data_IF_036215734568
#
_entry.id   IF_036215734568
#
_cell.length_a   1.000
_cell.length_b   1.000
_cell.length_c   1.000
_cell.angle_alpha   90.00
_cell.angle_beta   90.00
_cell.angle_gamma   90.00
#
_symmetry.space_group_name_H-M   'P 1'
#
loop_
_entity.id
_entity.type
_entity.pdbx_description
1 polymer ?
#
# COMPACT_ATOMS: atom_id res chain seq x y z
N UNK A 1 7.06 7.15 -0.11
CA UNK A 1 7.44 8.17 0.65
C UNK A 1 8.58 8.19 0.59
N UNK A 2 9.48 9.28 1.37
CA UNK A 2 10.61 8.92 1.17
C UNK A 2 11.54 9.07 2.18
N UNK A 3 12.56 8.59 2.53
CA UNK A 3 13.67 8.60 3.42
C UNK A 3 14.45 9.08 3.95
N UNK A 4 14.99 9.59 5.30
CA UNK A 4 15.89 10.40 5.62
C UNK A 4 17.09 10.30 4.51
N UNK A 5 17.86 9.39 3.93
CA UNK A 5 18.72 8.60 3.13
C UNK A 5 18.10 9.25 2.05
N UNK A 6 16.87 9.41 1.44
CA UNK A 6 16.74 9.90 -0.05
C UNK A 6 15.86 8.51 -0.21
N UNK A 7 16.13 7.48 0.06
CA UNK A 7 15.43 6.19 -0.97
C UNK A 7 13.26 5.87 -0.65
N UNK A 8 13.49 5.91 -2.33
CA UNK A 8 12.03 5.42 -2.52
C UNK A 8 11.21 4.85 -1.35
N UNK A 9 10.35 4.61 -0.83
CA UNK A 9 9.50 3.34 0.03
C UNK A 9 7.70 3.42 -0.69
N UNK A 10 7.39 2.21 -1.81
CA UNK A 10 6.53 2.05 -1.98
C UNK A 10 5.84 1.17 -1.40
N UNK A 11 4.70 1.04 -0.23
CA UNK A 11 4.39 0.72 0.10
C UNK A 11 2.36 0.07 0.08
N UNK A 12 1.62 -1.01 0.52
CA UNK A 12 0.60 -1.18 0.31
C UNK A 12 0.51 -2.04 1.30
N UNK A 13 -0.59 -2.06 1.77
CA UNK A 13 -0.99 -3.01 3.34
C UNK A 13 -2.58 -3.21 3.08
N UNK A 14 -3.08 -4.59 3.03
CA UNK A 14 -4.05 -5.09 2.79
C UNK A 14 -4.97 -4.70 4.02
N UNK A 15 -6.11 -4.90 3.86
CA UNK A 15 -7.36 -4.97 4.52
C UNK A 15 -8.22 -5.21 4.46
N UNK A 16 -9.77 -5.28 5.54
CA UNK A 16 -11.01 -5.97 5.86
C UNK A 16 -11.02 -7.39 5.76
N UNK A 17 -9.30 -7.83 5.72
CA UNK A 17 -9.38 -9.62 5.36
C UNK A 17 -9.68 -10.10 7.20
N UNK A 18 -10.21 -10.61 8.20
CA UNK A 18 -10.22 -10.98 9.25
C UNK A 18 -9.45 -12.22 9.79
N UNK A 19 -8.59 -12.85 8.57
CA UNK A 19 -7.86 -14.11 8.66
C UNK A 19 -6.65 -14.10 7.55
N UNK A 20 -6.27 -12.53 7.45
CA UNK A 20 -5.25 -11.88 6.81
C UNK A 20 -4.58 -10.50 7.33
N UNK A 21 -5.40 -9.62 7.27
CA UNK A 21 -4.96 -8.74 7.82
C UNK A 21 -6.42 -7.42 7.79
N UNK A 22 -6.37 -6.79 8.75
CA UNK A 22 -7.60 -5.98 9.23
C UNK A 22 -7.23 -4.81 8.78
N UNK A 23 -5.72 -3.94 8.21
CA UNK A 23 -5.47 -3.02 7.32
C UNK A 23 -4.80 -1.92 8.84
N UNK A 24 -4.72 -0.84 8.21
CA UNK A 24 -3.86 -0.09 9.46
C UNK A 24 -5.07 1.45 9.17
N UNK A 25 -5.35 2.05 9.99
CA UNK A 25 -5.52 3.20 10.27
C UNK A 25 -4.76 4.51 10.10
N UNK A 26 -4.66 5.56 9.59
CA UNK A 26 -3.69 6.31 8.92
C UNK A 26 -2.63 6.68 9.86
N UNK A 27 -2.88 7.12 11.51
CA UNK A 27 -2.21 7.27 12.58
C UNK A 27 -1.16 5.80 12.50
N UNK A 28 -1.87 4.86 12.53
CA UNK A 28 -1.02 3.66 12.83
C UNK A 28 -0.05 3.26 12.03
N UNK A 29 -0.52 4.02 10.31
CA UNK A 29 0.44 3.54 9.16
C UNK A 29 1.54 4.91 9.42
N UNK A 30 1.01 6.06 9.80
CA UNK A 30 2.58 6.85 10.41
C UNK A 30 3.45 6.58 11.12
N UNK A 31 2.81 5.72 12.51
CA UNK A 31 4.05 5.12 13.42
C UNK A 31 4.49 4.06 12.40
N UNK A 32 3.80 3.09 11.68
CA UNK A 32 4.89 2.20 10.90
C UNK A 32 5.53 2.77 10.04
N UNK A 33 5.59 4.42 9.57
CA UNK A 33 6.26 4.53 8.33
C UNK A 33 7.70 5.22 9.27
N UNK A 34 7.36 5.82 10.60
CA UNK A 34 8.67 6.09 11.09
C UNK A 34 9.13 5.30 11.83
N UNK A 35 9.22 3.67 11.79
CA UNK A 35 10.20 2.83 11.66
C UNK A 35 11.43 2.13 10.91
N UNK A 36 10.90 2.87 9.21
CA UNK A 36 11.80 2.91 8.23
C UNK A 36 12.30 4.47 7.84
N UNK A 37 12.19 5.45 9.06
CA UNK A 37 12.70 6.70 8.79
C UNK A 37 12.59 7.54 7.64
N UNK A 38 11.03 7.16 7.54
CA UNK A 38 10.52 8.08 6.43
C UNK A 38 10.00 9.56 6.92
N UNK A 39 10.36 10.14 6.20
CA UNK A 39 10.42 11.84 6.69
C UNK A 39 9.48 12.40 5.78
N UNK A 40 9.39 12.18 4.87
CA UNK A 40 7.90 12.34 3.79
C UNK A 40 7.08 11.57 3.09
N UNK A 41 5.51 11.89 3.50
CA UNK A 41 4.64 10.63 3.06
C UNK A 41 3.68 11.07 2.12
N UNK A 42 2.87 10.62 1.36
CA UNK A 42 1.50 11.29 0.49
C UNK A 42 0.90 9.81 0.39
N UNK A 43 -0.16 10.11 1.28
CA UNK A 43 -1.16 8.37 1.24
C UNK A 43 -1.95 8.71 -0.05
N UNK A 44 -2.18 7.49 -0.58
CA UNK A 44 -2.89 7.32 -2.31
C UNK A 44 -4.41 6.81 -1.73
N UNK A 45 -4.94 6.85 -2.70
CA UNK A 45 -5.93 5.60 -2.90
C UNK A 45 -5.84 4.20 -1.99
N UNK A 46 -6.68 3.78 -1.27
CA UNK A 46 -6.75 2.50 -0.68
C UNK A 46 -7.77 1.76 -1.00
N UNK A 47 -8.20 0.98 0.34
CA UNK A 47 -9.45 0.01 0.25
C UNK A 47 -9.50 -0.92 -0.62
N UNK A 48 -10.39 -0.80 -1.29
CA UNK A 48 -10.55 -2.49 -2.23
C UNK A 48 -9.40 -1.70 -4.11
N UNK A 49 -9.22 -0.41 -4.07
CA UNK A 49 -8.12 -0.06 -5.30
C UNK A 49 -6.35 -0.64 -4.54
N UNK A 50 -6.10 -0.59 -3.14
CA UNK A 50 -4.97 -0.83 -2.75
C UNK A 50 -4.54 -2.55 -3.65
N UNK A 51 -3.36 -1.89 -4.93
CA UNK A 51 -2.95 -3.22 -5.48
C UNK A 51 -1.43 -3.05 -5.64
N UNK A 52 -0.71 -4.50 -5.55
CA UNK A 52 0.52 -4.58 -5.58
C UNK A 52 0.75 -5.21 -6.61
N UNK A 53 1.61 -5.14 -7.71
CA UNK A 53 2.02 -5.80 -8.58
C UNK A 53 2.89 -5.56 -9.25
N UNK A 54 4.12 -7.73 -9.64
CA UNK A 54 4.59 -7.11 -9.73
C UNK A 54 5.34 -9.17 -10.89
N UNK A 55 5.51 -8.21 -12.24
CA UNK A 55 6.08 -9.34 -12.98
C UNK A 55 5.36 -10.80 -13.33
N UNK A 56 3.45 -9.78 -13.61
CA UNK A 56 2.98 -10.65 -14.10
C UNK A 56 1.95 -11.22 -13.07
N UNK A 57 2.16 -10.61 -11.98
CA UNK A 57 1.19 -11.09 -10.40
C UNK A 57 1.07 -10.11 -9.41
N UNK A 58 -0.35 -10.26 -8.93
CA UNK A 58 -0.27 -9.36 -7.62
C UNK A 58 -0.42 -10.11 -6.61
N UNK A 59 0.82 -9.41 -5.91
CA UNK A 59 1.43 -10.32 -5.00
C UNK A 59 0.89 -9.57 -3.37
N UNK A 60 -0.31 -8.97 -3.10
CA UNK A 60 -1.23 -8.46 -1.83
C UNK A 60 -2.65 -9.29 -1.91
N UNK A 61 -3.42 -8.76 -1.71
CA UNK A 61 -4.64 -9.19 -0.97
C UNK A 61 -5.80 -8.01 -1.14
N UNK A 62 -6.18 -7.73 -2.73
CA UNK A 62 -7.43 -6.89 -2.94
C UNK A 62 -8.37 -7.10 -2.16
N UNK A 63 -9.00 -5.88 -1.35
CA UNK A 63 -10.42 -6.45 -0.47
C UNK A 63 -11.48 -6.36 -0.86
N UNK A 64 -11.74 -5.88 -2.35
CA UNK A 64 -12.82 -6.46 -2.87
C UNK A 64 -13.36 -7.84 -3.07
N UNK A 65 -14.78 -8.01 -2.85
CA UNK A 65 -14.83 -9.58 -3.23
C UNK A 65 -14.64 -10.54 -4.58
N UNK A 66 -14.48 -9.30 -5.13
CA UNK A 66 -14.07 -9.15 -7.06
C UNK A 66 -12.88 -9.86 -6.99
N UNK A 67 -11.91 -9.77 -6.43
CA UNK A 67 -10.47 -9.90 -6.29
C UNK A 67 -10.14 -8.11 -6.74
N UNK A 68 -9.30 -8.05 -7.79
CA UNK A 68 -8.76 -6.64 -8.20
C UNK A 68 -9.68 -5.81 -8.67
N UNK A 69 -9.48 -4.47 -7.93
CA UNK A 69 -10.15 -3.56 -8.68
C UNK A 69 -10.15 -2.71 -10.17
N UNK A 70 -10.49 -2.75 -11.05
CA UNK A 70 -10.25 -1.60 -12.11
C UNK A 70 -10.01 -0.09 -11.46
N UNK A 71 -9.15 0.22 -11.68
CA UNK A 71 -8.53 1.74 -11.54
C UNK A 71 -7.90 2.51 -12.64
N UNK A 72 -7.80 3.87 -12.36
CA UNK A 72 -7.78 4.86 -13.57
C UNK A 72 -6.50 4.97 -13.98
N UNK A 73 -5.62 5.00 -12.94
CA UNK A 73 -4.32 5.54 -12.70
C UNK A 73 -3.52 4.47 -11.93
N UNK A 74 -2.13 4.40 -11.98
CA UNK A 74 -1.34 3.53 -11.24
C UNK A 74 -0.27 4.45 -11.32
N UNK A 75 1.19 3.84 -10.62
CA UNK A 75 2.56 4.39 -10.18
C UNK A 75 3.48 3.05 -11.28
N UNK A 76 3.57 3.35 -12.23
CA UNK A 76 4.40 2.02 -12.54
C UNK A 76 6.03 2.28 -12.68
N UNK A 77 7.07 1.77 -12.22
CA UNK A 77 8.19 1.61 -11.97
C UNK A 77 8.44 0.48 -13.48
N UNK A 78 9.71 1.26 -13.81
CA UNK A 78 10.09 0.57 -15.17
C UNK A 78 11.56 -0.15 -14.84
#
# INVERSE_FOLDING_TARGET
GKTSRGEILFLVVDGRNPHHSQGLTINQLVDFLGKYQVTDALNLDGGGSATFYLQGKVLNFPSDPRGERKISTALLLK
#
